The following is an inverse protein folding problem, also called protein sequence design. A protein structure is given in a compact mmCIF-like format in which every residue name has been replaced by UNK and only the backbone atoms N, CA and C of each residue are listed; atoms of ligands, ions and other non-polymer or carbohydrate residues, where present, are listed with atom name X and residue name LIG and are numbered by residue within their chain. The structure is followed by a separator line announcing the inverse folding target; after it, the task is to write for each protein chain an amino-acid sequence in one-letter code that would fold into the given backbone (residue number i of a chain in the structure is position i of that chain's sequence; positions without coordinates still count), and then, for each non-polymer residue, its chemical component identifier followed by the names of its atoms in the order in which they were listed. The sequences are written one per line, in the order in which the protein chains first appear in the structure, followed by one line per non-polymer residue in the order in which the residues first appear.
data_IF_162944798605
#
_entry.id   IF_162944798605
#
_cell.length_a   1.000
_cell.length_b   1.000
_cell.length_c   1.000
_cell.angle_alpha   90.00
_cell.angle_beta   90.00
_cell.angle_gamma   90.00
#
_symmetry.space_group_name_H-M   'P 1'
#
loop_
_entity.id
_entity.type
_entity.pdbx_description
1 polymer ?
#
# COMPACT_ATOMS: atom_id res chain seq x y z
N UNK A 1 -11.59 -18.13 27.51
CA UNK A 1 -12.62 -17.29 26.77
C UNK A 1 -13.46 -16.74 27.95
N UNK A 2 -12.83 -15.66 28.10
CA UNK A 2 -13.38 -14.59 29.54
C UNK A 2 -14.71 -14.07 29.48
N UNK A 3 -16.16 -14.72 29.57
CA UNK A 3 -17.83 -14.68 29.92
C UNK A 3 -17.69 -12.74 30.22
N UNK A 4 -17.07 -12.32 30.81
CA UNK A 4 -17.09 -10.88 31.14
C UNK A 4 -16.50 -10.07 29.83
N UNK A 5 -15.76 -10.49 29.05
CA UNK A 5 -15.20 -9.30 27.84
C UNK A 5 -16.77 -9.54 26.96
N UNK A 6 -17.04 -11.04 26.34
CA UNK A 6 -18.38 -10.96 25.79
C UNK A 6 -19.70 -10.29 25.99
N UNK A 7 -20.16 -10.25 27.47
CA UNK A 7 -20.94 -9.78 28.39
C UNK A 7 -21.05 -8.11 28.23
N UNK A 8 -19.62 -7.58 28.28
CA UNK A 8 -19.02 -5.99 28.36
C UNK A 8 -19.24 -5.50 26.87
N UNK A 9 -18.70 -6.68 25.57
CA UNK A 9 -18.35 -5.77 24.39
C UNK A 9 -19.91 -5.86 24.22
N UNK A 10 -21.27 -6.53 23.97
CA UNK A 10 -22.35 -7.20 23.69
C UNK A 10 -23.02 -5.73 23.70
N UNK A 11 -22.83 -4.94 24.75
CA UNK A 11 -23.49 -3.54 25.06
C UNK A 11 -23.67 -2.76 24.17
N UNK A 12 -22.21 -2.55 23.38
CA UNK A 12 -21.82 -1.52 22.59
C UNK A 12 -21.74 -2.18 20.92
N UNK A 13 -21.32 -3.59 20.91
CA UNK A 13 -21.00 -4.13 19.68
C UNK A 13 -21.76 -5.24 19.52
N UNK A 14 -22.01 -5.33 17.98
CA UNK A 14 -22.40 -7.29 17.75
C UNK A 14 -21.18 -7.91 17.06
N UNK A 15 -21.02 -8.65 17.87
CA UNK A 15 -19.51 -9.52 17.43
C UNK A 15 -19.55 -10.62 16.30
N UNK A 16 -18.80 -10.65 15.96
CA UNK A 16 -18.79 -11.77 14.23
C UNK A 16 -17.38 -12.17 14.80
N UNK A 17 -17.41 -13.53 14.17
CA UNK A 17 -16.10 -14.11 14.44
C UNK A 17 -15.76 -15.35 13.13
N UNK A 18 -14.87 -14.51 12.59
CA UNK A 18 -14.34 -15.42 11.54
C UNK A 18 -12.71 -16.35 11.68
N UNK A 19 -13.43 -17.34 11.58
CA UNK A 19 -12.12 -18.18 11.67
C UNK A 19 -11.24 -18.83 10.44
N UNK A 20 -10.20 -19.09 10.73
CA UNK A 20 -8.80 -19.05 9.60
C UNK A 20 -8.00 -20.55 9.96
N UNK A 21 -8.93 -21.37 9.82
CA UNK A 21 -8.07 -23.22 10.32
C UNK A 21 -6.98 -23.68 9.23
N UNK A 22 -6.16 -24.14 9.76
CA UNK A 22 -4.87 -24.31 8.90
C UNK A 22 -5.27 -26.07 8.35
N UNK A 23 -6.18 -26.76 9.69
CA UNK A 23 -6.36 -28.44 9.37
C UNK A 23 -7.46 -28.36 8.27
N UNK A 24 -7.30 -29.36 7.17
CA UNK A 24 -8.16 -29.69 6.31
C UNK A 24 -9.54 -29.58 7.44
N UNK A 25 -9.81 -30.81 7.86
CA UNK A 25 -10.74 -31.03 8.70
C UNK A 25 -11.40 -30.29 9.38
N UNK A 26 -10.74 -29.20 9.96
CA UNK A 26 -11.62 -27.80 10.87
C UNK A 26 -11.72 -27.10 9.55
N UNK A 27 -11.46 -26.20 8.18
CA UNK A 27 -11.67 -26.20 7.31
C UNK A 27 -12.96 -26.47 6.89
N UNK A 28 -13.40 -27.66 6.86
CA UNK A 28 -14.40 -28.04 6.43
C UNK A 28 -15.54 -28.08 7.47
N UNK A 29 -15.05 -27.19 8.30
CA UNK A 29 -16.09 -27.18 9.75
C UNK A 29 -16.50 -25.21 9.31
N UNK A 30 -16.16 -24.66 8.65
CA UNK A 30 -16.22 -23.60 8.40
C UNK A 30 -17.21 -23.16 7.44
N UNK A 31 -18.21 -22.16 8.40
CA UNK A 31 -19.68 -22.58 8.10
C UNK A 31 -19.99 -21.70 6.27
N UNK A 32 -18.89 -20.88 6.33
CA UNK A 32 -18.80 -19.91 4.99
C UNK A 32 -17.11 -19.39 4.57
N UNK A 33 -16.10 -20.24 4.29
CA UNK A 33 -15.14 -19.81 4.37
C UNK A 33 -14.82 -18.81 2.78
N UNK A 34 -15.54 -18.84 1.65
CA UNK A 34 -15.70 -18.36 0.26
C UNK A 34 -16.37 -16.51 0.91
N UNK A 35 -17.09 -16.66 2.15
CA UNK A 35 -17.34 -15.42 2.46
C UNK A 35 -16.23 -14.34 3.47
N UNK A 36 -15.80 -15.63 4.68
CA UNK A 36 -14.02 -15.46 5.15
C UNK A 36 -13.58 -14.73 4.10
N UNK A 37 -13.22 -15.42 3.35
CA UNK A 37 -11.93 -15.16 2.45
C UNK A 37 -12.41 -13.31 1.26
N UNK A 38 -13.74 -13.41 0.98
CA UNK A 38 -14.40 -11.95 0.96
C UNK A 38 -13.74 -11.01 1.77
N UNK A 39 -14.03 -11.24 3.06
CA UNK A 39 -14.15 -10.45 3.43
C UNK A 39 -12.78 -9.96 4.16
N UNK A 40 -12.10 -11.17 4.32
CA UNK A 40 -10.33 -10.91 4.52
C UNK A 40 -10.03 -10.16 3.68
N UNK A 41 -10.02 -10.50 2.05
CA UNK A 41 -9.29 -9.69 1.28
C UNK A 41 -10.18 -7.96 1.38
N UNK A 42 -11.47 -7.88 2.03
CA UNK A 42 -12.08 -6.28 1.55
C UNK A 42 -11.69 -5.54 2.47
N UNK A 43 -11.20 -6.51 3.66
CA UNK A 43 -10.46 -5.43 4.68
C UNK A 43 -9.11 -5.35 4.55
N UNK A 44 -8.61 -5.63 3.64
CA UNK A 44 -6.90 -6.19 3.95
C UNK A 44 -5.93 -7.07 5.02
N UNK A 45 -6.57 -7.96 5.21
CA UNK A 45 -6.63 -8.48 7.35
C UNK A 45 -5.48 -9.62 6.50
N UNK A 46 -4.00 -9.18 6.69
CA UNK A 46 -2.90 -9.57 6.51
C UNK A 46 -2.24 -10.92 7.59
N UNK A 47 -2.74 -10.90 8.79
CA UNK A 47 -2.63 -11.28 10.08
C UNK A 47 -3.49 -11.68 11.01
N UNK A 48 -3.19 -12.92 12.04
CA UNK A 48 -3.81 -13.11 12.85
C UNK A 48 -3.75 -12.88 14.38
N UNK A 49 -4.05 -12.30 15.46
CA UNK A 49 -5.20 -11.98 15.43
C UNK A 49 -5.78 -10.13 14.84
N UNK A 50 -6.59 -10.11 13.95
CA UNK A 50 -7.26 -8.88 13.68
C UNK A 50 -8.47 -8.25 14.06
N UNK A 51 -8.86 -7.41 14.85
CA UNK A 51 -10.47 -6.99 15.29
C UNK A 51 -10.67 -5.40 14.14
N UNK A 52 -11.70 -5.84 13.45
CA UNK A 52 -12.40 -4.92 12.88
C UNK A 52 -13.67 -3.98 13.67
N UNK A 53 -13.41 -2.81 13.65
CA UNK A 53 -14.50 -2.37 14.00
C UNK A 53 -15.23 -1.53 12.47
N UNK A 54 -16.40 -2.22 12.47
CA UNK A 54 -17.22 -2.11 10.85
C UNK A 54 -18.68 -1.46 11.05
N UNK A 55 -18.97 -0.53 10.67
CA UNK A 55 -20.44 0.26 10.46
C UNK A 55 -21.49 -0.64 10.27
N UNK A 56 -22.45 -0.23 10.32
CA UNK A 56 -23.64 -1.14 10.02
C UNK A 56 -24.32 -1.24 8.52
N UNK A 57 -23.13 -0.32 7.35
CA UNK A 57 -23.21 -0.63 6.12
C UNK A 57 -21.61 -1.08 5.43
N UNK A 58 -20.86 -2.02 6.64
CA UNK A 58 -19.91 -2.32 6.23
C UNK A 58 -18.60 -1.60 5.69
N UNK A 59 -18.78 -0.38 6.32
CA UNK A 59 -17.44 0.57 6.42
C UNK A 59 -16.39 0.48 7.42
N UNK A 60 -15.08 0.05 7.38
CA UNK A 60 -14.15 0.06 8.10
C UNK A 60 -13.84 1.28 8.84
N UNK A 61 -13.93 1.46 10.28
CA UNK A 61 -13.16 2.90 11.11
C UNK A 61 -11.87 2.23 12.10
N UNK A 62 -12.00 1.45 12.46
CA UNK A 62 -10.73 1.40 13.35
C UNK A 62 -10.17 -0.19 13.14
N UNK A 63 -9.54 -0.47 13.53
CA UNK A 63 -8.84 -2.09 13.70
C UNK A 63 -7.91 -2.23 14.74
N UNK A 64 -7.70 -3.05 15.42
CA UNK A 64 -6.89 -3.55 16.59
C UNK A 64 -6.26 -5.20 16.71
N UNK A 65 -5.77 -5.43 17.63
CA UNK A 65 -5.26 -6.92 17.36
C UNK A 65 -4.86 -7.18 18.86
N UNK A 66 -4.02 -8.54 19.14
CA UNK A 66 -3.74 -8.42 20.34
C UNK A 66 -2.95 -7.42 21.10
N UNK A 67 -3.43 -7.30 22.26
CA UNK A 67 -2.04 -6.18 23.33
C UNK A 67 -2.74 -7.39 24.53
N UNK A 68 -1.44 -7.17 24.94
CA UNK A 68 -0.68 -7.39 26.41
C UNK A 68 -1.85 -6.92 27.48
N UNK A 69 -3.31 -6.93 27.66
CA UNK A 69 -3.73 -6.26 28.69
C UNK A 69 -4.85 -7.26 29.22
N UNK A 70 -5.69 -6.60 30.15
CA UNK A 70 -6.48 -7.39 30.61
C UNK A 70 -8.33 -7.03 30.08
N UNK A 71 -8.85 -7.91 30.45
CA UNK A 71 -10.05 -7.65 28.90
C UNK A 71 -10.94 -6.68 29.19
N UNK A 72 -11.10 -6.08 30.44
CA UNK A 72 -11.54 -4.82 30.82
C UNK A 72 -10.68 -3.54 29.88
N UNK A 73 -9.65 -3.42 30.08
CA UNK A 73 -8.44 -2.33 29.37
C UNK A 73 -8.49 -2.99 28.27
N UNK A 74 -8.51 -3.81 27.53
CA UNK A 74 -8.94 -4.16 26.10
C UNK A 74 -9.74 -3.75 25.12
N UNK A 75 -10.97 -3.56 26.36
CA UNK A 75 -12.37 -3.56 25.79
C UNK A 75 -12.72 -1.84 25.78
N UNK A 76 -11.90 -0.91 26.70
CA UNK A 76 -11.53 -0.08 26.84
C UNK A 76 -10.62 0.66 25.82
N UNK A 77 -10.18 0.01 25.11
CA UNK A 77 -9.11 0.38 23.97
C UNK A 77 -9.37 0.24 22.78
N UNK A 78 -10.73 -0.50 22.83
CA UNK A 78 -11.51 -0.82 21.78
C UNK A 78 -12.63 0.20 21.53
N UNK A 79 -13.10 0.81 22.56
CA UNK A 79 -14.11 1.65 22.58
C UNK A 79 -13.42 3.41 22.16
N UNK A 80 -11.67 3.59 22.62
CA UNK A 80 -11.13 4.58 22.33
C UNK A 80 -11.15 4.65 20.72
N UNK A 81 -10.79 3.42 20.19
CA UNK A 81 -10.46 3.14 18.83
C UNK A 81 -12.19 3.27 17.89
N UNK A 82 -13.11 3.12 18.69
CA UNK A 82 -14.38 3.31 18.06
C UNK A 82 -14.84 4.12 17.81
N UNK A 83 -14.45 5.47 18.87
CA UNK A 83 -15.05 6.72 18.63
C UNK A 83 -13.29 7.51 18.33
N UNK A 84 -12.93 7.73 18.18
CA UNK A 84 -12.05 8.01 16.91
C UNK A 84 -12.06 8.05 15.67
N UNK A 85 -12.47 6.30 15.28
CA UNK A 85 -12.50 6.09 14.00
C UNK A 85 -14.46 6.42 13.66
N UNK A 86 -15.42 6.65 14.56
CA UNK A 86 -16.28 7.31 14.57
C UNK A 86 -16.43 9.04 14.11
N UNK A 87 -15.27 9.88 14.70
CA UNK A 87 -14.97 10.73 14.58
C UNK A 87 -14.45 11.27 12.93
N UNK A 88 -13.17 9.94 12.63
CA UNK A 88 -13.06 9.96 11.58
C UNK A 88 -14.10 9.74 9.86
N UNK A 89 -14.63 9.13 10.13
CA UNK A 89 -15.99 8.82 9.57
C UNK A 89 -16.80 9.80 9.36
N UNK A 90 -17.02 10.83 10.12
CA UNK A 90 -18.14 11.97 10.22
C UNK A 90 -16.89 12.87 9.31
N UNK A 91 -15.91 13.36 9.92
CA UNK A 91 -15.23 14.30 8.46
C UNK A 91 -14.80 14.01 7.55
N UNK A 92 -14.82 12.78 7.21
CA UNK A 92 -14.89 11.94 5.71
C UNK A 92 -16.40 12.10 5.15
N UNK A 93 -17.48 11.99 5.90
CA UNK A 93 -18.40 12.18 5.07
C UNK A 93 -18.80 13.95 5.11
N UNK A 94 -18.58 15.01 6.24
CA UNK A 94 -18.49 16.53 6.42
C UNK A 94 -17.43 16.88 4.67
N UNK A 95 -16.52 16.37 4.81
CA UNK A 95 -15.48 16.57 2.85
C UNK A 95 -16.53 16.13 2.29
N UNK A 96 -17.25 14.71 2.21
CA UNK A 96 -17.64 14.28 1.03
C UNK A 96 -18.75 15.41 0.48
N UNK A 97 -20.13 15.35 1.62
CA UNK A 97 -20.98 16.72 1.24
C UNK A 97 -20.74 17.69 0.81
N UNK A 98 -19.12 18.20 1.12
CA UNK A 98 -18.69 19.79 1.11
C UNK A 98 -18.42 19.52 -0.35
N UNK A 99 -17.08 18.78 -1.07
CA UNK A 99 -16.92 18.18 -2.20
C UNK A 99 -18.22 18.51 -2.92
N UNK A 100 -19.18 17.71 -3.22
CA UNK A 100 -19.94 17.37 -3.73
C UNK A 100 -21.35 18.56 -3.61
N UNK A 101 -21.20 19.65 -2.71
CA UNK A 101 -21.71 21.03 -3.08
C UNK A 101 -21.11 22.14 -3.60
N UNK A 102 -19.87 22.03 -3.51
CA UNK A 102 -19.29 23.16 -4.15
C UNK A 102 -19.14 23.37 -5.76
N UNK A 103 -19.50 24.57 -5.87
CA UNK A 103 -18.83 24.99 -7.05
C UNK A 103 -17.75 25.04 -7.60
N UNK A 104 -16.21 25.13 -7.11
CA UNK A 104 -14.98 24.59 -6.88
C UNK A 104 -14.67 23.32 -6.36
N UNK A 105 -15.00 22.52 -7.07
CA UNK A 105 -14.81 21.20 -6.40
C UNK A 105 -13.09 20.88 -6.09
N UNK A 106 -12.19 21.30 -7.02
CA UNK A 106 -10.30 21.73 -7.20
C UNK A 106 -10.07 21.84 -6.08
N UNK A 107 -10.64 23.18 -5.52
CA UNK A 107 -10.44 23.92 -4.17
C UNK A 107 -10.46 22.68 -2.61
N UNK A 108 -11.66 22.29 -3.30
CA UNK A 108 -11.92 20.95 -1.66
C UNK A 108 -10.67 19.88 -1.82
N UNK A 109 -10.60 19.55 -3.22
CA UNK A 109 -9.67 18.35 -3.08
C UNK A 109 -8.20 19.06 -3.13
N UNK A 110 -8.00 20.22 -3.22
CA UNK A 110 -6.66 20.69 -2.80
C UNK A 110 -6.28 21.03 -1.07
N UNK A 111 -7.67 21.64 -0.69
CA UNK A 111 -7.87 21.35 0.57
C UNK A 111 -7.47 20.37 1.56
N UNK A 112 -7.94 19.24 0.93
CA UNK A 112 -8.24 18.06 1.25
C UNK A 112 -6.99 17.41 1.41
N UNK A 113 -6.10 17.65 0.22
CA UNK A 113 -4.21 16.89 -0.15
C UNK A 113 -3.67 17.82 1.29
N UNK A 114 -4.15 18.72 1.59
CA UNK A 114 -3.69 19.69 2.66
C UNK A 114 -3.39 19.06 4.34
N UNK A 115 -5.00 19.07 4.33
CA UNK A 115 -5.40 17.92 5.27
C UNK A 115 -4.69 17.05 5.48
N UNK A 116 -4.58 15.73 4.41
CA UNK A 116 -3.98 14.57 4.13
C UNK A 116 -2.83 14.88 4.79
N UNK A 117 -1.89 15.81 4.23
CA UNK A 117 -0.50 15.45 4.54
C UNK A 117 -0.02 16.18 5.96
N UNK A 118 -1.21 16.04 6.87
CA UNK A 118 -0.63 16.47 8.45
C UNK A 118 -1.69 15.47 9.23
N UNK A 119 -2.30 14.39 8.61
CA UNK A 119 -2.89 13.19 9.38
C UNK A 119 -1.50 12.59 9.79
N UNK A 120 -1.68 12.01 11.25
CA UNK A 120 -0.84 11.06 11.51
C UNK A 120 -1.45 9.29 11.19
N UNK A 121 -0.04 8.76 10.21
CA UNK A 121 0.17 7.50 9.98
C UNK A 121 -1.33 6.59 10.95
N UNK A 122 -1.58 5.75 9.63
CA UNK A 122 -2.90 5.08 10.46
C UNK A 122 -4.48 5.86 10.77
N UNK A 123 -4.49 6.98 10.40
CA UNK A 123 -5.50 7.36 10.85
C UNK A 123 -6.40 7.06 9.70
N UNK A 124 -8.11 6.59 10.26
CA UNK A 124 -8.98 5.90 9.67
C UNK A 124 -9.52 7.14 8.74
N UNK A 125 -9.51 8.74 8.63
CA UNK A 125 -9.70 9.40 7.80
C UNK A 125 -9.00 9.12 6.20
N UNK A 126 -7.72 8.50 6.23
CA UNK A 126 -7.15 8.85 5.57
C UNK A 126 -7.32 8.36 3.95
N UNK A 127 -7.96 7.84 4.14
CA UNK A 127 -8.36 6.68 2.88
C UNK A 127 -9.66 7.52 2.18
N UNK A 128 -10.74 8.03 2.87
CA UNK A 128 -11.39 9.00 2.22
C UNK A 128 -11.37 10.16 1.93
N UNK A 129 -10.41 10.69 2.54
CA UNK A 129 -10.14 11.80 2.38
C UNK A 129 -8.68 11.77 1.13
N UNK A 130 -7.82 10.73 0.77
CA UNK A 130 -7.51 10.63 -0.32
C UNK A 130 -8.21 10.32 -1.56
N UNK A 131 -9.48 9.46 -1.24
CA UNK A 131 -10.59 9.31 -2.34
C UNK A 131 -11.20 10.89 -2.88
N UNK A 132 -11.10 11.96 -1.91
CA UNK A 132 -11.69 13.14 -2.66
C UNK A 132 -10.40 13.98 -3.26
N UNK A 133 -9.56 13.72 -3.06
CA UNK A 133 -7.85 13.86 -3.25
C UNK A 133 -7.88 13.35 -4.97
N UNK A 134 -8.15 12.05 -5.19
CA UNK A 134 -8.13 11.75 -6.61
C UNK A 134 -9.22 11.70 -6.91
N UNK A 135 -10.51 12.05 -6.91
CA UNK A 135 -11.65 12.96 -7.35
C UNK A 135 -11.45 14.15 -8.15
N UNK A 136 -10.77 14.98 -6.93
CA UNK A 136 -10.21 16.60 -7.72
C UNK A 136 -8.87 16.34 -8.28
N UNK A 137 -8.54 15.04 -8.76
CA UNK A 137 -7.69 15.08 -10.14
C UNK A 137 -8.05 14.99 -11.13
N UNK A 138 -9.24 13.93 -11.27
CA UNK A 138 -10.09 14.04 -12.58
C UNK A 138 -10.69 15.10 -13.10
N UNK A 139 -10.83 16.50 -12.32
CA UNK A 139 -11.65 17.67 -12.58
C UNK A 139 -10.86 18.74 -12.97
N UNK A 140 -9.59 18.99 -12.44
CA UNK A 140 -8.63 19.78 -12.47
C UNK A 140 -7.99 19.54 -14.54
N UNK A 141 -7.20 20.90 -14.80
CA UNK A 141 -6.73 20.74 -15.91
C UNK A 141 -5.17 21.26 -15.65
N UNK A 142 -5.03 21.71 -14.71
CA UNK A 142 -3.43 22.50 -14.68
C UNK A 142 -2.75 21.33 -13.49
N UNK A 143 -1.67 20.93 -14.59
CA UNK A 143 -0.50 20.00 -14.82
C UNK A 143 0.19 20.33 -13.02
N UNK A 144 0.25 21.40 -12.76
CA UNK A 144 1.08 21.49 -11.22
C UNK A 144 0.37 20.99 -10.03
N UNK A 145 -1.25 21.41 -10.08
CA UNK A 145 -2.28 21.35 -9.11
C UNK A 145 -2.44 19.66 -9.37
N UNK A 146 -2.47 19.21 -10.77
CA UNK A 146 -3.32 17.55 -11.00
C UNK A 146 -1.62 16.25 -10.24
N UNK A 147 -0.18 17.20 -10.20
CA UNK A 147 0.84 16.56 -9.98
C UNK A 147 1.02 16.45 -8.47
N UNK A 148 0.53 17.42 -7.43
CA UNK A 148 0.39 17.61 -6.19
C UNK A 148 -0.96 16.95 -5.88
N UNK A 149 -2.00 16.64 -5.91
CA UNK A 149 -3.17 16.36 -5.84
C UNK A 149 -2.19 14.66 -6.03
N UNK A 150 -2.01 14.10 -6.68
CA UNK A 150 -1.65 12.93 -6.91
C UNK A 150 -0.75 12.46 -6.57
N UNK A 151 0.49 13.24 -5.93
CA UNK A 151 1.86 13.17 -4.97
C UNK A 151 0.95 12.80 -3.38
N UNK A 152 0.44 13.72 -2.96
CA UNK A 152 -0.53 13.54 -1.87
C UNK A 152 -1.45 12.17 -1.76
N UNK A 153 -2.22 11.74 -2.73
CA UNK A 153 -3.24 10.78 -3.03
C UNK A 153 -1.69 9.55 -2.57
N UNK A 154 -1.45 9.47 -3.23
CA UNK A 154 -0.20 7.78 -3.53
C UNK A 154 0.54 7.92 -2.42
N UNK A 155 0.95 9.12 -1.63
CA UNK A 155 1.82 9.19 -0.47
C UNK A 155 1.15 8.61 0.68
N UNK A 156 0.06 8.73 0.84
CA UNK A 156 -1.06 8.73 1.53
C UNK A 156 -1.71 7.10 1.72
N UNK A 157 -2.30 6.63 0.45
CA UNK A 157 -2.87 5.61 0.61
C UNK A 157 -1.80 4.19 -0.53
N UNK A 158 -0.90 4.61 -1.39
CA UNK A 158 -0.31 3.58 -2.06
C UNK A 158 -0.89 4.31 -3.53
N UNK A 159 0.08 3.67 -4.43
CA UNK A 159 -0.65 3.63 -6.03
C UNK A 159 -1.10 2.82 -5.98
N UNK A 160 -2.62 2.61 -6.83
CA UNK A 160 -3.10 2.25 -7.60
C UNK A 160 -3.25 2.10 -8.88
N UNK A 161 -4.13 0.76 -9.87
CA UNK A 161 -3.93 1.04 -11.43
C UNK A 161 -4.24 2.35 -11.91
N UNK A 162 -4.98 2.77 -11.41
CA UNK A 162 -5.45 4.35 -12.50
C UNK A 162 -4.13 5.32 -12.06
N UNK A 163 -3.75 5.50 -11.08
CA UNK A 163 -2.56 6.19 -10.86
C UNK A 163 -1.53 5.50 -11.94
N UNK A 164 -1.25 4.65 -12.19
CA UNK A 164 -0.15 3.78 -12.77
C UNK A 164 -1.05 4.47 -14.19
N UNK A 165 -1.82 4.17 -14.72
CA UNK A 165 -2.50 4.60 -16.29
C UNK A 165 -2.10 5.63 -16.22
N UNK A 166 -2.67 6.16 -15.41
CA UNK A 166 -2.58 8.07 -15.36
C UNK A 166 -1.36 9.09 -15.84
N UNK A 167 -0.27 8.28 -15.00
CA UNK A 167 1.43 8.71 -15.08
C UNK A 167 1.93 8.50 -16.77
N UNK A 168 1.47 7.14 -17.08
CA UNK A 168 2.28 7.05 -18.59
C UNK A 168 1.62 7.84 -19.36
N UNK A 169 0.59 8.69 -18.99
CA UNK A 169 -0.39 9.45 -20.19
C UNK A 169 -0.22 11.16 -20.22
N UNK A 170 0.68 11.21 -18.88
CA UNK A 170 0.87 12.73 -17.64
C UNK A 170 2.35 12.98 -18.12
N UNK A 171 3.27 11.85 -17.67
CA UNK A 171 4.61 12.01 -17.23
C UNK A 171 5.49 10.75 -18.13
N UNK A 172 4.58 10.81 -19.75
CA UNK A 172 5.76 9.40 -20.16
C UNK A 172 6.85 9.53 -20.74
N UNK A 173 7.88 10.66 -19.71
CA UNK A 173 9.10 10.57 -19.72
C UNK A 173 9.72 11.19 -18.67
N UNK A 174 9.19 10.54 -17.46
CA UNK A 174 9.15 10.84 -15.99
C UNK A 174 9.84 12.27 -16.03
N UNK A 175 9.55 13.18 -16.31
CA UNK A 175 9.88 14.80 -16.07
C UNK A 175 9.47 15.08 -14.85
N UNK A 176 8.70 14.86 -14.35
CA UNK A 176 8.35 14.97 -12.58
C UNK A 176 8.34 14.12 -11.73
N UNK A 177 8.90 12.82 -12.13
CA UNK A 177 9.66 12.03 -11.38
C UNK A 177 8.18 10.76 -11.11
N UNK A 178 7.44 10.79 -11.64
CA UNK A 178 6.13 10.03 -11.06
C UNK A 178 5.85 9.11 -10.97
N UNK A 179 6.61 8.80 -12.08
CA UNK A 179 7.07 7.25 -12.28
C UNK A 179 7.72 6.50 -11.30
N UNK A 180 8.75 6.99 -10.26
CA UNK A 180 9.92 6.46 -9.83
C UNK A 180 8.93 6.41 -8.96
N UNK A 181 7.86 7.42 -8.32
CA UNK A 181 6.67 7.22 -6.79
C UNK A 181 5.70 6.28 -7.11
N UNK A 182 5.66 5.84 -7.89
CA UNK A 182 4.90 5.18 -8.60
C UNK A 182 5.73 3.98 -7.92
N UNK A 183 6.44 3.58 -9.19
CA UNK A 183 7.40 2.42 -8.78
C UNK A 183 7.32 1.72 -7.10
N UNK A 184 8.29 3.21 -6.35
CA UNK A 184 8.65 2.61 -4.87
C UNK A 184 7.50 2.39 -4.01
N UNK A 185 6.08 3.18 -4.26
CA UNK A 185 5.23 2.92 -3.90
C UNK A 185 4.72 1.72 -3.83
N UNK A 186 4.91 1.40 -5.23
CA UNK A 186 4.28 -0.66 -5.62
C UNK A 186 5.57 -1.49 -4.36
N UNK A 187 6.65 -1.01 -4.70
CA UNK A 187 7.73 -1.95 -4.15
C UNK A 187 7.28 -1.93 -2.60
N UNK A 188 7.39 -0.63 -1.91
CA UNK A 188 6.70 -0.47 -0.38
C UNK A 188 5.72 -1.62 0.03
N UNK A 189 4.70 -2.01 -0.83
CA UNK A 189 3.64 -2.53 -0.79
C UNK A 189 3.45 -4.05 -1.15
N UNK A 190 4.80 -5.00 -1.25
CA UNK A 190 4.76 -5.99 -1.67
C UNK A 190 4.82 -7.21 -0.92
N UNK A 191 3.63 -7.97 -0.76
CA UNK A 191 3.20 -8.70 -0.10
C UNK A 191 3.81 -10.30 -0.19
N UNK A 192 4.49 -10.78 -1.31
CA UNK A 192 4.38 -11.98 -1.48
C UNK A 192 5.23 -12.10 -2.67
N UNK A 193 5.56 -13.25 -3.22
CA UNK A 193 6.65 -13.87 -4.42
C UNK A 193 5.47 -13.20 -6.01
N UNK A 194 4.15 -13.47 -6.00
CA UNK A 194 3.22 -13.39 -6.98
C UNK A 194 3.34 -12.36 -7.17
N UNK A 195 3.67 -11.03 -6.44
CA UNK A 195 3.63 -9.75 -6.30
C UNK A 195 5.16 -9.09 -7.00
N UNK A 196 5.93 -9.96 -7.63
CA UNK A 196 7.27 -9.73 -7.77
C UNK A 196 7.18 -9.10 -9.43
N UNK A 197 6.70 -10.06 -10.54
CA UNK A 197 6.84 -9.78 -11.60
C UNK A 197 6.06 -8.51 -11.84
N UNK A 198 5.25 -8.37 -11.56
CA UNK A 198 4.30 -7.11 -11.65
C UNK A 198 5.32 -5.55 -10.94
N UNK A 199 5.91 -5.98 -10.06
CA UNK A 199 6.88 -5.15 -10.38
C UNK A 199 8.18 -4.65 -10.72
N UNK A 200 8.59 -5.66 -11.25
CA UNK A 200 9.69 -5.87 -12.17
C UNK A 200 8.98 -5.38 -13.51
N UNK A 201 7.99 -5.48 -14.17
CA UNK A 201 7.55 -4.92 -15.43
C UNK A 201 7.03 -3.31 -15.15
N UNK A 202 6.59 -3.19 -13.70
CA UNK A 202 6.46 -1.79 -13.55
C UNK A 202 8.24 -0.49 -13.74
N UNK A 203 8.92 -1.51 -13.21
CA UNK A 203 10.49 -1.04 -13.34
C UNK A 203 10.72 -0.88 -14.75
N UNK A 204 10.68 -2.03 -15.05
CA UNK A 204 11.11 -1.74 -16.83
C UNK A 204 10.42 -0.30 -17.55
N UNK A 205 9.40 -0.45 -17.31
CA UNK A 205 8.35 0.69 -17.81
C UNK A 205 8.86 2.10 -17.12
N UNK A 206 9.41 2.15 -15.80
CA UNK A 206 9.96 3.58 -15.26
C UNK A 206 11.80 3.54 -16.15
N UNK A 207 11.99 2.23 -16.25
CA UNK A 207 13.16 2.76 -17.34
C UNK A 207 13.52 3.23 -18.54
N UNK A 208 12.39 2.60 -18.95
CA UNK A 208 11.58 2.25 -20.96
C UNK A 208 11.63 4.38 -20.92
N UNK A 209 11.14 5.16 -19.79
CA UNK A 209 10.73 6.47 -19.89
C UNK A 209 12.67 7.23 -20.40
N UNK A 210 13.20 6.74 -20.15
CA UNK A 210 14.56 7.00 -20.33
C UNK A 210 15.21 8.51 -19.59
N UNK A 211 14.75 8.53 -18.47
CA UNK A 211 14.83 9.59 -17.91
C UNK A 211 14.83 9.32 -16.48
N UNK A 212 15.31 8.44 -15.51
CA UNK A 212 15.64 7.89 -14.28
C UNK A 212 16.78 8.36 -13.44
N UNK A 213 16.47 9.53 -12.67
CA UNK A 213 17.28 10.63 -11.58
C UNK A 213 18.26 9.65 -11.05
N UNK A 214 19.53 9.34 -10.48
CA UNK A 214 20.61 8.82 -9.93
C UNK A 214 20.01 9.24 -8.57
N UNK A 215 18.95 8.98 -7.87
CA UNK A 215 18.45 9.60 -6.41
C UNK A 215 18.36 7.85 -5.80
N UNK A 216 18.25 7.79 -4.95
CA UNK A 216 18.28 6.66 -3.49
C UNK A 216 16.73 6.11 -4.14
N UNK A 217 15.93 6.20 -4.34
CA UNK A 217 14.73 5.52 -4.81
C UNK A 217 15.12 4.92 -6.29
N UNK A 218 15.75 5.64 -6.97
CA UNK A 218 15.73 4.44 -8.41
C UNK A 218 16.98 4.09 -8.17
N UNK A 219 18.01 3.96 -7.48
CA UNK A 219 18.68 2.49 -7.16
C UNK A 219 18.44 1.92 -6.44
N UNK A 220 17.43 1.85 -5.27
CA UNK A 220 16.18 0.86 -5.08
C UNK A 220 15.60 0.20 -5.43
N UNK A 221 14.85 0.65 -6.94
CA UNK A 221 14.41 -0.08 -7.31
C UNK A 221 15.12 -0.75 -8.45
N UNK A 222 16.42 -0.42 -8.71
CA UNK A 222 17.12 -1.35 -9.79
C UNK A 222 17.51 -2.32 -8.80
N UNK A 223 18.08 -2.22 -7.67
CA UNK A 223 19.05 -3.51 -6.86
C UNK A 223 17.68 -4.32 -6.53
N UNK A 224 16.67 -3.54 -6.63
CA UNK A 224 15.54 -4.22 -5.73
C UNK A 224 15.37 -5.22 -6.95
N UNK A 225 15.57 -4.56 -8.24
CA UNK A 225 14.89 -5.81 -9.15
C UNK A 225 16.18 -6.72 -9.48
N UNK A 226 17.39 -6.57 -9.45
CA UNK A 226 18.34 -7.28 -9.76
C UNK A 226 17.95 -8.79 -8.69
N UNK A 227 17.75 -8.10 -6.92
CA UNK A 227 17.98 -9.16 -6.24
C UNK A 227 16.33 -10.23 -6.56
N UNK A 228 15.57 -9.38 -6.58
CA UNK A 228 13.99 -10.09 -6.84
C UNK A 228 14.45 -11.20 -8.06
N UNK A 229 14.86 -10.55 -9.40
CA UNK A 229 15.33 -11.46 -10.58
C UNK A 229 16.13 -12.86 -10.18
N UNK A 230 17.15 -12.27 -9.40
CA UNK A 230 18.49 -13.33 -9.06
C UNK A 230 17.58 -14.67 -7.68
N UNK A 231 17.23 -14.10 -6.55
CA UNK A 231 16.78 -15.07 -5.60
C UNK A 231 15.18 -15.21 -5.56
N UNK A 232 14.21 -15.05 -6.71
CA UNK A 232 12.96 -15.13 -6.11
C UNK A 232 12.16 -16.00 -7.72
N UNK A 233 12.88 -14.97 -8.80
CA UNK A 233 11.95 -15.62 -10.13
C UNK A 233 12.98 -16.34 -10.71
N UNK A 234 13.99 -16.88 -10.63
CA UNK A 234 15.15 -17.32 -11.26
C UNK A 234 15.69 -16.93 -12.55
N UNK A 235 15.38 -15.60 -12.60
CA UNK A 235 15.82 -15.19 -13.80
C UNK A 235 17.23 -14.44 -13.67
N UNK A 236 18.21 -15.04 -14.05
CA UNK A 236 19.56 -14.56 -14.10
C UNK A 236 19.87 -13.74 -14.97
N UNK A 237 19.45 -14.03 -15.85
CA UNK A 237 19.67 -13.01 -17.08
C UNK A 237 18.97 -11.60 -16.71
N UNK A 238 18.22 -11.26 -16.88
CA UNK A 238 17.31 -9.91 -16.19
C UNK A 238 18.17 -9.68 -14.94
N UNK A 239 18.30 -10.57 -13.74
CA UNK A 239 19.24 -9.94 -12.76
C UNK A 239 20.73 -9.28 -12.71
N UNK A 240 21.10 -9.69 -13.69
CA UNK A 240 22.55 -9.34 -14.22
C UNK A 240 21.45 -8.15 -14.92
N UNK A 241 20.86 -8.09 -16.38
CA UNK A 241 20.54 -6.34 -16.48
C UNK A 241 20.43 -5.24 -15.52
N UNK A 242 19.75 -6.12 -14.71
CA UNK A 242 18.96 -5.07 -13.43
C UNK A 242 20.60 -4.52 -12.83
N UNK A 243 21.14 -5.36 -12.29
CA UNK A 243 22.67 -5.34 -11.53
C UNK A 243 23.40 -4.22 -12.30
N UNK A 244 23.87 -4.51 -13.56
CA UNK A 244 24.62 -3.43 -14.76
C UNK A 244 23.89 -2.05 -14.31
N UNK A 245 22.66 -2.23 -14.51
CA UNK A 245 21.60 -0.87 -14.39
C UNK A 245 22.25 -0.34 -13.64
N UNK A 246 22.16 -0.64 -12.20
CA UNK A 246 22.30 0.48 -11.02
C UNK A 246 23.48 0.63 -10.93
N UNK A 247 24.63 -0.23 -11.26
CA UNK A 247 26.31 0.24 -11.26
C UNK A 247 26.11 1.70 -12.49
N UNK A 248 25.83 1.25 -13.33
CA UNK A 248 25.30 2.32 -14.42
C UNK A 248 25.13 3.67 -14.10
N UNK A 249 23.46 3.65 -13.34
CA UNK A 249 23.05 5.07 -12.69
C UNK A 249 24.32 5.31 -11.58
N UNK A 250 24.87 4.72 -10.82
CA UNK A 250 26.19 5.10 -9.97
C UNK A 250 25.42 5.65 -8.73
N UNK A 251 26.91 5.80 -7.61
CA UNK A 251 26.43 5.89 -6.12
C UNK A 251 25.90 5.45 -5.44
N UNK A 252 25.95 3.86 -5.77
CA UNK A 252 25.38 2.48 -4.90
C UNK A 252 26.33 2.90 -3.41
N UNK A 253 25.58 2.70 -2.69
CA UNK A 253 26.08 2.51 -1.37
C UNK A 253 27.24 1.19 -0.79
N UNK A 254 28.07 0.87 0.08
CA UNK A 254 29.21 -0.45 0.02
C UNK A 254 28.15 -1.57 0.04
N UNK A 255 26.81 -1.37 1.20
CA UNK A 255 26.20 -2.93 0.72
C UNK A 255 25.40 -3.33 -0.49
N UNK A 256 24.58 -1.83 -1.00
CA UNK A 256 23.96 -1.77 -2.40
C UNK A 256 25.32 -2.57 -3.76
N UNK A 257 26.49 -2.02 -3.77
CA UNK A 257 27.74 -2.53 -4.35
C UNK A 257 27.81 -3.89 -4.30
N UNK A 258 28.09 -4.52 -3.18
CA UNK A 258 27.91 -5.96 -2.76
C UNK A 258 26.97 -6.73 -3.46
N UNK A 259 25.67 -6.02 -3.53
CA UNK A 259 24.37 -7.09 -4.07
C UNK A 259 24.90 -6.95 -5.25
N UNK A 260 25.17 -6.21 -6.22
CA UNK A 260 25.43 -6.06 -7.42
C UNK A 260 26.39 -6.71 -7.71
N UNK A 261 27.58 -6.82 -7.43
CA UNK A 261 28.95 -7.53 -7.50
C UNK A 261 28.68 -9.19 -7.60
N UNK A 262 28.02 -9.61 -6.64
CA UNK A 262 27.77 -10.73 -6.93
C UNK A 262 26.88 -11.30 -7.20
N UNK A 263 25.85 -10.27 -8.28
CA UNK A 263 24.89 -10.79 -8.81
C UNK A 263 25.77 -11.01 -10.31
N UNK A 264 26.74 -10.13 -10.67
CA UNK A 264 27.30 -9.66 -11.71
C UNK A 264 28.71 -11.15 -11.45
N UNK A 265 29.36 -11.64 -10.70
CA UNK A 265 30.07 -12.32 -10.49
C UNK A 265 30.24 -13.66 -10.92
N UNK A 266 28.54 -14.36 -10.04
CA UNK A 266 28.32 -15.63 -10.34
C UNK A 266 28.22 -16.39 -11.32
N UNK A 267 28.50 -15.21 -12.68
CA UNK A 267 28.69 -15.85 -13.89
C UNK A 267 30.21 -16.20 -14.23
N UNK A 268 30.78 -16.21 -13.21
CA UNK A 268 32.33 -16.72 -13.85
C UNK A 268 32.76 -18.00 -13.55
N UNK A 269 31.85 -18.58 -12.63
CA UNK A 269 32.51 -20.04 -12.16
C UNK A 269 31.79 -21.56 -13.17
N UNK A 270 31.11 -20.77 -13.91
CA UNK A 270 30.55 -21.45 -14.58
C UNK A 270 30.75 -22.17 -15.86
N UNK A 271 32.50 -21.75 -16.10
CA UNK A 271 33.37 -21.76 -17.42
C UNK A 271 34.82 -22.37 -16.76
N UNK A 272 34.66 -22.77 -15.37
CA UNK A 272 36.24 -22.87 -15.26
C UNK A 272 36.58 -24.79 -15.54
N UNK A 273 34.99 -25.46 -15.74
CA UNK A 273 35.64 -27.26 -15.68
C UNK A 273 35.22 -27.63 -16.98
N UNK A 274 36.26 -27.86 -18.03
CA UNK A 274 36.26 -28.61 -18.72
C UNK A 274 37.75 -28.55 -19.24
#
# INVERSE_FOLDING_TARGET
MHSEFYTAAQNDFVLVSLDFPQGEEAKAAVPNPQRNDELMAKYGVQGFPTVMIVSAIGEAYGQTGYKDLDPADYLADVAAIRDTGKKALVAVRELEAEFAAAEDKVAVAVRAAGELSKMEAGSPAIAGYAAIVRQGIALTQEPAVKIDLLRAAVMATGANEDDIKLVADWDPKNEHGLMVMVVISKMNSLGSIEDLPVFVDLAEKLHATGNVTADEDSRSIYITCAFFCAQYLEDEANAKVWAQRATDLGGLDERMQEVVDGILEEAGEAESDF
#
